data_IF_099691167721
#
_entry.id   IF_099691167721
#
_cell.length_a   1.000
_cell.length_b   1.000
_cell.length_c   1.000
_cell.angle_alpha   90.00
_cell.angle_beta   90.00
_cell.angle_gamma   90.00
#
_symmetry.space_group_name_H-M   'P 1'
#
loop_
_entity.id
_entity.type
_entity.pdbx_description
1 polymer ?
#
# COMPACT_ATOMS: atom_id res chain seq x y z
N UNK A 1 -10.62 -16.04 28.96
CA UNK A 1 -10.01 -15.79 27.69
C UNK A 1 -9.96 -16.90 26.49
N UNK A 2 -10.26 -17.04 25.51
CA UNK A 2 -9.74 -17.90 24.50
C UNK A 2 -8.08 -18.26 24.45
N UNK A 3 -7.66 -18.76 24.50
CA UNK A 3 -5.69 -18.90 24.44
C UNK A 3 -5.33 -18.34 22.88
N UNK A 4 -6.60 -18.40 21.66
CA UNK A 4 -6.12 -18.01 20.33
C UNK A 4 -6.80 -17.25 19.99
N UNK A 5 -6.32 -16.02 19.23
CA UNK A 5 -7.43 -15.06 18.78
C UNK A 5 -8.94 -15.88 18.18
N UNK A 6 -9.81 -15.11 18.59
CA UNK A 6 -11.29 -15.71 17.62
C UNK A 6 -11.46 -15.38 16.82
N UNK A 7 -12.29 -15.98 15.48
CA UNK A 7 -12.93 -15.61 14.66
C UNK A 7 -14.11 -14.80 14.44
N UNK A 8 -14.05 -13.39 14.41
CA UNK A 8 -15.24 -12.68 14.52
C UNK A 8 -16.24 -12.94 13.01
N UNK A 9 -16.94 -13.23 13.28
CA UNK A 9 -18.02 -13.64 11.77
C UNK A 9 -19.46 -13.04 12.36
N UNK A 10 -19.35 -11.02 12.39
CA UNK A 10 -19.86 -10.52 13.01
C UNK A 10 -19.68 -8.99 11.50
N UNK A 11 -21.22 -8.46 11.21
CA UNK A 11 -21.48 -7.65 10.28
C UNK A 11 -21.71 -6.40 10.95
N UNK A 12 -22.08 -6.51 12.12
CA UNK A 12 -22.87 -5.45 13.13
C UNK A 12 -22.40 -6.28 14.86
N UNK A 13 -21.87 -4.80 15.66
CA UNK A 13 -22.01 -5.37 17.06
C UNK A 13 -23.15 -4.85 18.25
N UNK A 14 -23.48 -5.12 19.21
CA UNK A 14 -24.65 -5.26 19.68
C UNK A 14 -24.38 -4.56 21.02
N UNK A 15 -24.76 -2.91 21.37
CA UNK A 15 -24.71 -2.38 22.42
C UNK A 15 -25.95 -2.09 23.17
N UNK A 16 -25.56 -1.75 24.52
CA UNK A 16 -26.67 -1.36 25.96
C UNK A 16 -27.36 -0.22 25.57
N UNK A 17 -26.76 0.93 24.91
CA UNK A 17 -27.22 2.40 24.32
C UNK A 17 -26.47 2.73 23.11
N UNK A 18 -26.94 3.82 22.96
CA UNK A 18 -25.88 4.31 21.93
C UNK A 18 -24.82 4.99 21.99
N UNK A 19 -24.98 5.61 23.08
CA UNK A 19 -23.69 6.54 24.10
C UNK A 19 -22.03 5.85 23.17
N UNK A 20 -22.31 4.36 23.30
CA UNK A 20 -20.69 4.12 23.07
C UNK A 20 -20.76 3.45 21.28
N UNK A 21 -21.58 3.66 20.26
CA UNK A 21 -21.79 4.23 19.15
C UNK A 21 -21.35 5.20 18.48
N UNK A 22 -21.85 6.61 19.29
CA UNK A 22 -21.54 8.18 18.83
C UNK A 22 -19.97 7.52 19.34
N UNK A 23 -19.45 7.33 20.42
CA UNK A 23 -17.92 7.72 20.91
C UNK A 23 -17.52 7.25 20.04
N UNK A 24 -17.76 6.02 19.19
CA UNK A 24 -16.78 5.35 18.60
C UNK A 24 -16.92 6.12 16.98
N UNK A 25 -18.51 6.06 16.73
CA UNK A 25 -17.98 7.05 15.16
C UNK A 25 -17.99 8.19 14.97
N UNK A 26 -18.26 8.98 15.84
CA UNK A 26 -17.91 10.39 16.09
C UNK A 26 -17.19 10.70 16.70
N UNK A 27 -16.50 10.52 17.96
CA UNK A 27 -15.26 10.86 18.66
C UNK A 27 -14.17 9.90 18.05
N UNK A 28 -13.99 8.94 17.47
CA UNK A 28 -12.75 8.09 17.42
C UNK A 28 -12.24 7.40 18.40
N UNK A 29 -13.67 6.98 19.50
CA UNK A 29 -13.04 6.09 20.68
C UNK A 29 -12.85 4.92 20.36
N UNK A 30 -11.88 3.50 20.36
CA UNK A 30 -11.13 2.47 20.36
C UNK A 30 -12.86 1.26 20.31
N UNK A 31 -12.70 0.62 19.52
CA UNK A 31 -14.42 -0.41 19.16
C UNK A 31 -14.87 -0.68 18.02
N UNK A 32 -15.23 -1.24 18.28
CA UNK A 32 -15.89 -2.08 16.36
C UNK A 32 -17.83 -1.44 16.86
N UNK A 33 -18.28 -1.17 15.96
CA UNK A 33 -19.60 -0.83 15.27
C UNK A 33 -20.30 -1.78 14.52
N UNK A 34 -19.50 -1.58 13.07
CA UNK A 34 -19.64 -2.35 11.76
C UNK A 34 -18.73 -2.75 11.17
N UNK A 35 -18.54 -3.56 10.24
CA UNK A 35 -17.45 -4.52 10.00
C UNK A 35 -16.47 -3.27 8.92
N UNK A 36 -17.13 -2.59 8.00
CA UNK A 36 -16.90 -1.78 7.33
C UNK A 36 -15.58 -0.79 7.98
N UNK A 37 -16.15 -0.20 9.25
CA UNK A 37 -15.62 0.33 9.92
C UNK A 37 -14.09 0.24 11.05
N UNK A 38 -14.65 -1.06 11.56
CA UNK A 38 -13.59 -1.59 11.86
C UNK A 38 -13.86 -3.45 12.06
N UNK A 39 -12.99 -4.01 11.99
CA UNK A 39 -12.93 -5.79 12.24
C UNK A 39 -11.93 -6.21 13.22
N UNK A 40 -12.07 -7.30 14.36
CA UNK A 40 -11.30 -7.26 15.26
C UNK A 40 -9.94 -8.37 14.32
N UNK A 41 -10.78 -9.69 13.61
CA UNK A 41 -9.74 -10.18 12.85
C UNK A 41 -8.61 -8.99 11.73
N UNK A 42 -9.50 -8.53 10.76
CA UNK A 42 -8.86 -7.45 10.24
C UNK A 42 -7.59 -6.55 11.06
N UNK A 43 -8.09 -5.98 11.73
CA UNK A 43 -6.99 -5.25 13.07
C UNK A 43 -5.97 -6.19 13.19
N UNK A 44 -5.72 -7.91 14.28
CA UNK A 44 -5.42 -8.67 14.24
C UNK A 44 -4.12 -9.10 12.97
N UNK A 45 -4.73 -9.12 11.93
CA UNK A 45 -3.75 -9.19 11.16
C UNK A 45 -2.65 -7.97 10.52
N UNK A 46 -3.45 -7.00 10.74
CA UNK A 46 -2.74 -5.34 10.07
C UNK A 46 -1.67 -6.02 11.02
N UNK A 47 -2.16 -5.60 12.63
CA UNK A 47 -0.65 -5.87 13.47
C UNK A 47 0.12 -6.70 13.40
N UNK A 48 -0.19 -8.14 13.16
CA UNK A 48 1.08 -8.77 12.90
C UNK A 48 1.56 -8.74 11.44
N UNK A 49 1.48 -8.26 10.33
CA UNK A 49 1.98 -7.85 8.90
C UNK A 49 2.87 -6.92 9.72
N UNK A 50 2.54 -5.37 9.99
CA UNK A 50 2.79 -4.37 10.22
C UNK A 50 4.50 -4.58 11.25
N UNK A 51 4.05 -5.61 12.33
CA UNK A 51 4.92 -6.19 13.08
C UNK A 51 6.29 -6.71 12.42
N UNK A 52 5.74 -7.85 11.41
CA UNK A 52 6.34 -8.64 10.62
C UNK A 52 7.81 -7.44 9.73
N UNK A 53 7.14 -6.59 9.15
CA UNK A 53 7.85 -5.45 8.03
C UNK A 53 8.08 -4.57 9.08
N UNK A 54 8.56 -4.41 10.56
CA UNK A 54 8.81 -3.22 11.05
C UNK A 54 7.90 -2.10 10.63
N UNK A 55 6.83 -2.23 10.54
CA UNK A 55 5.73 -0.89 10.29
C UNK A 55 5.35 -0.32 11.57
N UNK A 56 4.71 0.82 11.67
CA UNK A 56 3.84 1.15 12.66
C UNK A 56 2.76 0.76 12.46
N UNK A 57 1.88 0.52 11.34
CA UNK A 57 0.67 0.51 10.88
C UNK A 57 0.54 -0.46 9.77
N UNK A 58 -0.93 -0.96 9.93
CA UNK A 58 -0.92 -1.92 8.35
C UNK A 58 -2.35 -1.83 8.32
N UNK A 59 -3.05 -2.04 6.77
CA UNK A 59 -4.06 -2.27 6.46
C UNK A 59 -4.18 -3.31 5.45
N UNK A 60 -5.75 -4.46 5.97
CA UNK A 60 -6.19 -5.00 5.29
C UNK A 60 -7.16 -4.92 4.17
N UNK A 61 -6.73 -5.52 3.11
CA UNK A 61 -8.03 -5.35 1.95
C UNK A 61 -7.98 -6.68 0.97
N UNK A 62 -9.12 -6.98 0.68
CA UNK A 62 -10.33 -8.14 0.17
C UNK A 62 -9.05 -8.63 -1.09
N UNK A 63 -8.09 -7.63 -1.52
CA UNK A 63 -7.05 -8.63 -2.86
C UNK A 63 -5.89 -7.66 -2.69
N UNK A 64 -4.67 -7.99 -2.94
CA UNK A 64 -3.22 -7.43 -3.10
C UNK A 64 -3.56 -6.27 -4.43
N UNK A 65 -4.09 -6.15 -5.77
CA UNK A 65 -5.10 -5.35 -6.23
C UNK A 65 -6.18 -4.29 -5.73
N UNK A 66 -6.69 -4.58 -4.40
CA UNK A 66 -7.43 -3.83 -3.55
C UNK A 66 -6.88 -3.03 -3.07
N UNK A 67 -5.35 -3.76 -2.33
CA UNK A 67 -4.31 -2.58 -1.67
C UNK A 67 -3.55 -1.96 -2.63
N UNK A 68 -2.97 -2.48 -4.03
CA UNK A 68 -2.29 -1.37 -4.61
C UNK A 68 -2.93 -0.50 -5.17
N UNK A 69 -4.01 -0.51 -5.73
CA UNK A 69 -4.89 0.68 -6.44
C UNK A 69 -5.37 1.36 -5.48
N UNK A 70 -5.96 0.82 -3.94
CA UNK A 70 -6.29 1.86 -2.94
C UNK A 70 -5.42 2.36 -2.82
N UNK A 71 -4.14 2.28 -2.49
CA UNK A 71 -2.42 3.19 -2.13
C UNK A 71 -2.38 3.82 -2.68
N UNK A 72 -2.46 3.42 -3.96
CA UNK A 72 -2.00 4.58 -5.84
C UNK A 72 -2.79 5.99 -5.43
N UNK A 73 -4.27 5.18 -5.52
CA UNK A 73 -4.98 6.74 -5.20
C UNK A 73 -5.21 7.62 -3.98
N UNK A 74 -4.81 6.59 -3.21
CA UNK A 74 -4.96 7.76 -2.12
C UNK A 74 -3.12 8.86 -1.72
N UNK A 75 -2.67 8.55 -2.85
CA UNK A 75 -0.86 9.04 -2.99
C UNK A 75 -1.33 10.24 -3.84
N UNK A 76 -1.77 9.87 -4.90
CA UNK A 76 -2.35 10.84 -6.19
C UNK A 76 -3.34 11.23 -6.78
N UNK A 77 -3.80 12.18 -7.18
CA UNK A 77 -4.82 13.16 -7.86
C UNK A 77 -4.96 13.14 -9.41
N UNK A 78 -5.71 13.79 -10.36
CA UNK A 78 -5.30 14.01 -11.03
C UNK A 78 -4.48 14.93 -11.94
N UNK A 79 -3.96 15.32 -12.64
CA UNK A 79 -2.12 15.78 -12.79
C UNK A 79 -1.09 15.55 -12.81
N UNK A 80 -1.19 14.78 -11.27
CA UNK A 80 -0.03 14.19 -10.88
C UNK A 80 0.57 12.94 -12.03
N UNK A 81 1.67 12.56 -11.65
CA UNK A 81 2.44 11.55 -12.24
C UNK A 81 3.84 10.74 -11.21
N UNK A 82 3.33 9.81 -11.98
CA UNK A 82 4.22 8.18 -11.65
C UNK A 82 5.53 7.94 -12.00
N UNK A 83 6.65 7.17 -12.18
CA UNK A 83 7.50 6.69 -12.39
C UNK A 83 7.47 5.24 -11.58
N UNK A 84 7.10 4.47 -12.76
CA UNK A 84 7.24 2.99 -12.70
C UNK A 84 7.96 2.14 -13.25
N UNK A 85 8.30 0.68 -12.77
CA UNK A 85 8.94 -0.26 -13.47
C UNK A 85 7.97 -0.63 -14.70
N UNK A 86 8.42 -1.10 -15.83
CA UNK A 86 7.69 -1.68 -16.51
C UNK A 86 7.66 -3.21 -16.41
N UNK A 87 8.61 -4.01 -15.54
CA UNK A 87 8.69 -5.02 -14.98
C UNK A 87 7.95 -5.65 -13.13
N UNK A 88 6.54 -5.88 -13.77
CA UNK A 88 5.80 -5.71 -12.80
C UNK A 88 4.54 -6.60 -12.87
N UNK A 89 3.90 -6.83 -11.92
CA UNK A 89 2.57 -7.69 -11.58
C UNK A 89 1.81 -7.33 -13.13
N UNK A 90 1.16 -8.11 -13.91
CA UNK A 90 0.45 -7.92 -15.12
C UNK A 90 -0.82 -6.81 -14.93
N UNK A 91 -1.83 -6.84 -13.89
CA UNK A 91 -2.61 -6.21 -13.62
C UNK A 91 -2.38 -4.73 -13.02
N UNK A 92 -1.16 -4.91 -12.02
CA UNK A 92 -0.36 -3.13 -11.60
C UNK A 92 -0.10 -2.74 -12.92
N UNK A 93 0.82 -3.01 -14.08
CA UNK A 93 1.02 -2.63 -15.02
C UNK A 93 -0.26 -1.85 -15.77
N UNK A 94 -1.08 -3.00 -16.27
CA UNK A 94 -2.15 -2.26 -16.82
C UNK A 94 -2.75 -1.35 -16.20
N UNK A 95 -3.19 -1.25 -15.08
CA UNK A 95 -3.70 -0.42 -13.80
C UNK A 95 -3.04 0.81 -14.42
N UNK A 96 -1.54 0.90 -13.94
CA UNK A 96 -0.94 2.13 -14.33
C UNK A 96 -0.87 2.91 -15.58
N UNK A 97 -1.31 1.67 -16.35
CA UNK A 97 -0.63 1.96 -18.11
C UNK A 97 -2.31 2.84 -18.66
N UNK A 98 -3.14 2.20 -18.56
CA UNK A 98 -4.61 2.46 -19.16
C UNK A 98 -5.52 2.96 -18.24
N UNK A 99 -5.95 2.54 -16.57
CA UNK A 99 -6.57 3.08 -15.83
C UNK A 99 -6.72 4.32 -15.29
N UNK A 100 -5.46 4.71 -14.88
CA UNK A 100 -4.77 5.59 -14.15
C UNK A 100 -4.78 6.95 -15.04
N UNK A 101 -4.29 6.34 -16.48
CA UNK A 101 -4.89 7.78 -17.52
C UNK A 101 -5.79 7.92 -17.79
N UNK A 102 -6.90 6.98 -17.54
CA UNK A 102 -8.41 7.66 -17.67
C UNK A 102 -8.90 8.78 -16.68
N UNK A 103 -7.99 8.70 -15.35
CA UNK A 103 -8.05 9.45 -14.49
C UNK A 103 -7.32 10.68 -14.39
N UNK A 104 -6.63 10.86 -15.59
CA UNK A 104 -5.92 11.91 -15.62
C UNK A 104 -4.77 12.03 -15.01
N UNK A 105 -3.74 10.54 -14.63
CA UNK A 105 -2.74 10.27 -14.08
C UNK A 105 -1.91 10.25 -14.65
N UNK A 106 -1.06 10.55 -15.32
CA UNK A 106 0.44 10.25 -16.05
C UNK A 106 1.59 9.05 -15.30
N UNK A 107 1.81 7.84 -16.40
CA UNK A 107 2.62 7.34 -15.65
C UNK A 107 4.13 7.04 -16.92
N UNK A 108 5.00 7.44 -16.56
CA UNK A 108 6.59 6.99 -16.66
C UNK A 108 6.99 5.88 -16.71
N UNK A 109 7.57 4.54 -17.30
CA UNK A 109 7.77 3.60 -17.19
C UNK A 109 9.33 3.28 -17.90
N UNK A 110 10.18 2.75 -16.98
CA UNK A 110 11.56 2.54 -17.44
C UNK A 110 11.96 1.55 -16.57
N UNK A 111 12.74 0.81 -17.01
CA UNK A 111 13.83 -0.05 -16.31
C UNK A 111 14.90 0.45 -15.27
N UNK A 112 14.42 0.50 -13.82
CA UNK A 112 15.36 0.94 -12.81
C UNK A 112 16.67 -0.07 -12.89
N UNK A 113 16.75 -1.32 -13.73
CA UNK A 113 18.24 -1.34 -13.45
C UNK A 113 19.26 -0.93 -14.78
N UNK A 114 18.36 -0.39 -15.73
CA UNK A 114 19.14 0.03 -16.49
C UNK A 114 19.25 1.44 -17.33
N UNK A 115 18.35 2.03 -16.18
CA UNK A 115 17.86 3.66 -16.14
C UNK A 115 18.06 4.33 -14.89
N UNK A 116 18.50 5.54 -14.74
CA UNK A 116 18.78 6.43 -13.47
C UNK A 116 17.00 6.84 -13.50
N UNK A 117 16.31 6.22 -12.22
CA UNK A 117 15.12 7.31 -11.93
C UNK A 117 14.97 8.39 -11.80
N UNK A 118 16.20 9.15 -11.57
CA UNK A 118 16.38 10.82 -11.60
C UNK A 118 16.29 11.30 -12.41
N UNK A 119 16.44 10.91 -13.77
CA UNK A 119 16.21 11.44 -15.19
C UNK A 119 14.73 11.56 -15.60
N UNK A 120 13.86 10.95 -14.68
CA UNK A 120 12.09 10.94 -15.57
C UNK A 120 11.28 11.66 -14.07
N UNK A 121 12.16 12.10 -12.84
CA UNK A 121 11.27 12.74 -11.87
C UNK A 121 11.05 13.83 -12.49
N UNK A 122 9.80 14.43 -12.40
CA UNK A 122 8.95 15.96 -12.53
C UNK A 122 8.31 16.71 -11.30
N UNK A 123 8.19 18.01 -11.65
CA UNK A 123 7.82 18.74 -10.63
C UNK A 123 6.21 18.04 -9.95
N UNK A 124 5.51 17.74 -10.77
CA UNK A 124 4.17 16.55 -10.45
C UNK A 124 4.42 15.47 -10.28
N UNK A 125 5.76 14.73 -10.04
CA UNK A 125 5.95 13.13 -9.73
C UNK A 125 5.20 13.38 -8.28
N UNK A 126 4.77 12.02 -7.69
CA UNK A 126 4.06 12.09 -6.56
C UNK A 126 3.90 10.65 -6.25
N UNK A 127 4.82 9.83 -6.54
CA UNK A 127 5.08 8.11 -6.91
C UNK A 127 5.97 7.52 -7.84
N UNK A 128 6.94 6.98 -7.40
CA UNK A 128 7.57 5.74 -7.71
C UNK A 128 7.38 4.17 -7.45
N UNK A 129 7.05 3.39 -8.28
CA UNK A 129 6.11 2.24 -7.80
C UNK A 129 7.28 1.20 -8.49
N UNK A 130 7.37 0.01 -7.83
CA UNK A 130 7.67 -1.14 -8.03
C UNK A 130 7.62 -2.33 -7.51
N UNK A 131 8.60 -3.38 -7.76
CA UNK A 131 8.61 -4.85 -7.35
C UNK A 131 9.50 -4.89 -6.21
N UNK A 132 10.27 -5.65 -4.97
CA UNK A 132 10.79 -6.02 -4.70
C UNK A 132 11.63 -7.20 -5.29
N UNK A 133 11.01 -7.90 -5.77
CA UNK A 133 11.58 -9.03 -7.17
C UNK A 133 10.12 -9.15 -8.20
N UNK A 134 10.82 -8.75 -9.30
CA UNK A 134 9.91 -9.01 -10.44
C UNK A 134 9.26 -9.85 -11.08
N UNK A 135 8.12 -10.39 -11.09
CA UNK A 135 7.63 -11.64 -11.65
C UNK A 135 6.88 -11.03 -13.21
N UNK A 136 7.69 -11.87 -14.37
CA UNK A 136 8.30 -13.11 -14.52
C UNK A 136 9.69 -13.14 -13.86
N UNK A 137 10.20 -11.55 -14.18
CA UNK A 137 11.82 -11.30 -14.86
C UNK A 137 12.90 -11.55 -13.76
N UNK A 138 12.54 -11.90 -12.19
CA UNK A 138 12.65 -11.84 -11.19
C UNK A 138 13.86 -10.92 -11.18
N UNK A 139 13.74 -9.66 -11.71
CA UNK A 139 14.63 -8.20 -11.40
C UNK A 139 14.25 -8.03 -10.28
N UNK A 140 15.68 -7.38 -9.74
CA UNK A 140 15.79 -6.77 -7.98
C UNK A 140 16.33 -5.43 -8.31
N UNK A 141 15.66 -4.23 -8.35
CA UNK A 141 15.90 -2.83 -8.11
C UNK A 141 16.65 -2.53 -7.22
N UNK A 142 17.58 -1.86 -6.98
CA UNK A 142 18.37 -0.72 -6.06
C UNK A 142 16.78 0.21 -5.44
N UNK A 143 16.16 -0.78 -4.26
CA UNK A 143 15.17 0.06 -3.53
C UNK A 143 15.75 1.36 -2.81
N UNK A 144 17.29 1.58 -2.29
CA UNK A 144 17.81 2.16 -1.38
C UNK A 144 17.77 4.00 -2.45
N UNK A 145 18.52 3.87 -3.37
CA UNK A 145 18.25 4.74 -4.65
C UNK A 145 17.04 4.86 -5.33
N UNK A 146 15.86 4.09 -5.14
CA UNK A 146 14.85 4.46 -5.76
C UNK A 146 14.24 5.25 -4.41
N UNK A 147 14.58 5.01 -3.29
CA UNK A 147 13.81 5.88 -1.86
C UNK A 147 14.51 7.18 -1.87
N UNK A 148 16.07 7.15 -1.84
CA UNK A 148 16.98 8.22 -1.99
C UNK A 148 15.85 9.41 -2.86
N UNK A 149 16.23 9.52 -4.11
CA UNK A 149 15.59 9.75 -5.58
C UNK A 149 13.70 10.55 -5.03
N UNK A 150 13.30 9.62 -4.99
CA UNK A 150 11.81 9.73 -4.41
C UNK A 150 11.42 11.16 -3.63
N UNK A 151 12.15 10.62 -2.28
CA UNK A 151 12.04 11.20 -1.43
C UNK A 151 12.83 12.66 -1.38
N UNK A 152 14.08 12.52 -1.91
CA UNK A 152 14.47 14.06 -1.93
C UNK A 152 13.77 14.83 -3.17
N UNK A 153 13.15 14.41 -3.83
CA UNK A 153 11.91 15.13 -4.80
C UNK A 153 10.30 15.29 -3.97
N UNK A 154 10.44 14.92 -3.08
CA UNK A 154 8.71 15.11 -2.13
C UNK A 154 8.25 14.32 -2.78
N UNK A 155 8.10 12.95 -3.61
CA UNK A 155 7.60 11.46 -4.22
C UNK A 155 7.67 10.71 -3.33
N UNK A 156 6.60 9.72 -3.17
CA UNK A 156 6.72 8.90 -2.39
C UNK A 156 6.98 7.61 -3.08
N UNK A 157 7.82 6.60 -2.12
CA UNK A 157 8.11 5.08 -2.85
C UNK A 157 7.12 3.82 -2.49
N UNK A 158 6.80 3.46 -3.57
CA UNK A 158 5.65 2.27 -3.13
C UNK A 158 6.19 0.96 -3.85
N UNK A 159 6.74 0.03 -2.66
CA UNK A 159 6.98 -1.37 -3.19
C UNK A 159 6.14 -2.33 -2.98
N UNK A 160 6.17 -3.04 -4.31
CA UNK A 160 5.28 -4.53 -3.76
C UNK A 160 6.02 -5.56 -2.92
N UNK A 161 6.23 -6.04 -2.58
CA UNK A 161 6.75 -6.83 -1.48
C UNK A 161 6.26 -8.48 -1.52
N UNK A 162 5.19 -8.50 -2.25
CA UNK A 162 4.42 -9.88 -2.21
C UNK A 162 5.07 -10.92 -2.80
N UNK A 163 6.76 -10.96 -3.05
CA UNK A 163 7.22 -12.04 -3.61
C UNK A 163 8.66 -12.43 -2.44
N UNK A 164 9.00 -11.24 -2.39
CA UNK A 164 9.74 -10.97 -0.84
C UNK A 164 9.48 -11.51 0.20
N UNK A 165 8.71 -10.88 0.68
CA UNK A 165 7.69 -10.71 2.23
C UNK A 165 8.63 -10.30 2.94
N UNK A 166 8.24 -9.91 4.41
CA UNK A 166 9.05 -9.70 5.60
C UNK A 166 10.25 -10.42 5.67
N UNK A 167 10.43 -11.45 5.10
CA UNK A 167 10.89 -12.49 5.57
C UNK A 167 12.50 -12.09 4.99
N UNK A 168 12.45 -11.71 3.48
CA UNK A 168 13.58 -11.94 2.49
C UNK A 168 13.88 -10.18 2.41
N UNK A 169 12.97 -9.38 2.40
CA UNK A 169 12.67 -7.59 2.56
C UNK A 169 12.08 -6.93 2.97
N UNK A 170 12.70 -6.30 3.76
CA UNK A 170 11.61 -5.17 4.56
C UNK A 170 11.61 -3.55 3.88
N UNK A 171 11.36 -3.19 2.58
CA UNK A 171 11.15 -2.41 2.43
C UNK A 171 11.46 -0.87 2.71
N UNK A 172 10.20 -1.12 3.85
CA UNK A 172 10.12 0.27 4.63
C UNK A 172 11.34 0.60 5.44
N UNK A 173 12.34 -0.01 6.00
CA UNK A 173 13.66 0.27 6.42
C UNK A 173 14.84 1.43 5.23
N UNK A 174 14.37 1.43 4.30
CA UNK A 174 14.86 2.48 3.60
C UNK A 174 13.70 4.02 3.35
N UNK A 175 13.00 4.01 4.09
CA UNK A 175 12.17 5.71 4.40
C UNK A 175 10.66 5.27 4.08
#
# INVERSE_FOLDING_TARGET
>A
MPETFPIYLSSAYIFDSIDPIDKICDEGAPGYAYFRLGNPNADATSQILAAGDGAEKGLVFSSGMAAITTSILATVKPGDHIVASPIIYGEAFYYLKYELKRWGVETTFIDFNTQDVADYIRPNTKLVYGETIANPLMSVPDIQHLADVAHANGAKLFIDNTFATSIIAKPIKYG
#
